data_IF_879513577873
#
_entry.id   IF_879513577873
#
_cell.length_a   1.000
_cell.length_b   1.000
_cell.length_c   1.000
_cell.angle_alpha   90.00
_cell.angle_beta   90.00
_cell.angle_gamma   90.00
#
_symmetry.space_group_name_H-M   'P 1'
#
loop_
_entity.id
_entity.type
_entity.pdbx_description
1 polymer ?
#
# COMPACT_ATOMS: atom_id res chain seq x y z
N UNK A 1 -3.25 15.97 0.38
CA UNK A 1 -1.99 14.84 1.87
C UNK A 1 -2.86 14.16 2.47
N UNK A 2 -3.18 12.83 2.41
CA UNK A 2 -3.97 11.96 3.39
C UNK A 2 -3.97 12.52 5.32
N UNK A 3 -2.81 13.15 5.38
CA UNK A 3 -2.52 13.88 7.03
C UNK A 3 -3.61 15.02 7.28
N UNK A 4 -4.72 14.69 7.22
CA UNK A 4 -5.37 15.71 8.31
C UNK A 4 -6.72 15.17 9.03
N UNK A 5 -6.51 13.58 9.55
CA UNK A 5 -7.27 13.06 10.66
C UNK A 5 -6.61 11.90 10.94
N UNK A 6 -5.44 11.75 11.47
CA UNK A 6 -4.75 10.54 11.97
C UNK A 6 -5.81 10.41 13.19
N UNK A 7 -6.30 11.04 14.24
CA UNK A 7 -7.28 10.88 15.21
C UNK A 7 -8.63 10.39 14.73
N UNK A 8 -8.93 10.14 13.78
CA UNK A 8 -10.23 9.11 13.24
C UNK A 8 -9.96 7.78 12.33
N UNK A 9 -8.45 7.77 11.92
CA UNK A 9 -8.17 6.71 10.97
C UNK A 9 -8.50 5.56 11.99
N UNK A 10 -9.14 4.17 12.01
CA UNK A 10 -8.45 3.14 12.11
C UNK A 10 -7.34 2.55 11.65
N UNK A 11 -6.97 1.29 12.17
CA UNK A 11 -5.19 0.99 12.37
C UNK A 11 -5.07 0.22 10.67
N UNK A 12 -6.17 -0.61 10.77
CA UNK A 12 -6.28 -0.70 9.56
C UNK A 12 -6.23 0.05 7.83
N UNK A 13 -6.87 0.78 8.17
CA UNK A 13 -6.78 2.03 7.20
C UNK A 13 -5.04 2.81 7.08
N UNK A 14 -4.72 3.17 8.25
CA UNK A 14 -3.27 3.14 8.09
C UNK A 14 -2.21 2.22 7.63
N UNK A 15 -2.77 1.02 7.76
CA UNK A 15 -1.73 0.21 7.40
C UNK A 15 -2.19 -0.03 5.90
N UNK A 16 -3.18 -0.33 5.52
CA UNK A 16 -3.61 0.23 3.83
C UNK A 16 -3.27 1.21 3.10
N UNK A 17 -3.17 2.77 3.95
CA UNK A 17 -2.78 3.77 3.18
C UNK A 17 -1.00 4.07 3.10
N UNK A 18 -0.37 3.55 4.48
CA UNK A 18 0.96 3.22 4.18
C UNK A 18 1.50 2.13 3.55
N UNK A 19 0.61 1.06 3.27
CA UNK A 19 1.30 0.12 2.27
C UNK A 19 1.66 0.89 0.74
N UNK A 20 -0.23 1.46 0.16
CA UNK A 20 0.04 2.00 -1.06
C UNK A 20 0.67 3.77 -1.01
N UNK A 21 1.31 3.70 -0.38
CA UNK A 21 2.07 5.02 -0.16
C UNK A 21 3.46 4.57 -0.82
N UNK A 22 4.14 3.50 0.38
CA UNK A 22 5.28 2.60 0.24
C UNK A 22 5.34 2.22 -1.53
N UNK A 23 4.41 1.40 -1.93
CA UNK A 23 4.36 1.16 -3.30
C UNK A 23 4.49 1.99 -4.31
N UNK A 24 3.95 3.23 -4.08
CA UNK A 24 3.74 4.44 -4.73
C UNK A 24 4.75 4.87 -5.16
N UNK A 25 5.61 4.53 -4.28
CA UNK A 25 7.06 5.79 -3.71
C UNK A 25 8.16 4.80 -4.07
N UNK A 26 8.12 3.54 -4.16
CA UNK A 26 9.23 2.70 -4.45
C UNK A 26 8.68 1.44 -5.04
N UNK A 27 9.48 1.13 -6.46
CA UNK A 27 9.24 -0.20 -7.17
C UNK A 27 9.13 -1.22 -6.61
N UNK A 28 8.42 -2.14 -6.11
CA UNK A 28 8.21 -3.68 -5.11
C UNK A 28 9.48 -4.62 -5.73
N UNK A 29 10.38 -4.95 -4.72
CA UNK A 29 11.30 -5.75 -5.54
C UNK A 29 11.04 -7.63 -5.71
N UNK A 30 10.21 -7.90 -5.09
CA UNK A 30 10.10 -8.89 -5.33
C UNK A 30 9.15 -9.06 -6.67
N UNK A 31 8.26 -7.95 -7.01
CA UNK A 31 7.27 -8.05 -8.19
C UNK A 31 9.08 -7.60 -9.29
N UNK A 32 10.05 -6.84 -9.05
CA UNK A 32 10.90 -6.80 -9.81
C UNK A 32 11.22 -7.83 -10.46
N UNK A 33 11.72 -8.68 -8.95
CA UNK A 33 12.53 -10.34 -9.65
C UNK A 33 11.93 -11.55 -10.35
N UNK A 34 10.11 -11.11 -10.50
CA UNK A 34 9.25 -12.69 -10.70
C UNK A 34 9.04 -11.87 -12.24
N UNK A 35 8.70 -10.39 -12.50
CA UNK A 35 8.11 -9.84 -13.60
C UNK A 35 8.77 -8.76 -14.26
N UNK A 36 10.02 -8.80 -13.62
CA UNK A 36 11.08 -6.89 -14.12
C UNK A 36 10.81 -6.22 -14.03
N UNK A 37 11.83 -5.28 -14.30
CA UNK A 37 11.54 -3.76 -13.74
C UNK A 37 10.94 -3.15 -14.61
N UNK A 38 10.01 -3.41 -15.55
CA UNK A 38 8.89 -2.42 -16.32
C UNK A 38 7.71 -2.47 -15.63
N UNK A 39 7.51 -3.93 -15.53
CA UNK A 39 6.16 -4.28 -14.21
C UNK A 39 6.65 -3.75 -13.10
N UNK A 40 7.41 -3.61 -12.48
CA UNK A 40 7.14 -2.81 -10.74
C UNK A 40 7.14 -1.99 -11.10
N UNK A 41 7.74 -0.71 -12.21
CA UNK A 41 7.26 0.35 -12.03
C UNK A 41 6.32 0.81 -12.64
N UNK A 42 5.64 0.11 -13.50
CA UNK A 42 3.81 0.43 -14.17
C UNK A 42 2.76 -0.34 -12.27
N UNK A 43 3.05 -1.09 -12.00
CA UNK A 43 2.24 -0.94 -10.43
C UNK A 43 2.57 -0.39 -9.85
N UNK A 44 3.83 0.60 -9.18
CA UNK A 44 4.32 1.57 -8.77
C UNK A 44 3.27 2.86 -9.04
N UNK A 45 3.16 3.35 -10.20
CA UNK A 45 2.35 3.84 -11.00
C UNK A 45 1.14 3.95 -10.93
N UNK A 46 0.61 2.76 -10.99
CA UNK A 46 -1.20 2.46 -10.54
C UNK A 46 -1.37 2.49 -9.47
N UNK A 47 -0.45 2.28 -8.29
CA UNK A 47 -0.56 2.07 -6.58
C UNK A 47 -0.48 4.05 -6.50
N UNK A 48 0.21 5.23 -7.47
CA UNK A 48 0.29 6.07 -7.72
C UNK A 48 -0.82 6.69 -7.44
N UNK A 49 -1.22 6.17 -8.69
CA UNK A 49 -3.02 6.50 -9.21
C UNK A 49 -4.40 6.51 -8.22
N UNK A 50 -3.85 5.05 -7.30
CA UNK A 50 -4.90 5.36 -6.72
C UNK A 50 -5.07 5.76 -5.24
N UNK A 51 -4.21 6.86 -4.86
CA UNK A 51 -3.91 7.61 -4.24
C UNK A 51 -3.55 8.67 -4.83
N UNK A 52 -3.78 9.07 -5.52
CA UNK A 52 -4.20 10.57 -6.15
C UNK A 52 -5.01 11.68 -6.19
N UNK A 53 -4.55 12.11 -5.42
CA UNK A 53 -6.06 13.24 -5.39
C UNK A 53 -6.84 12.81 -3.82
N UNK A 54 -6.28 11.79 -3.17
CA UNK A 54 -7.47 11.64 -2.01
C UNK A 54 -6.88 11.96 -0.42
N UNK A 55 -8.32 12.68 -0.44
CA UNK A 55 -7.92 13.33 1.08
C UNK A 55 -8.32 12.00 2.01
N UNK A 56 -9.03 10.90 1.94
CA UNK A 56 -9.12 10.31 2.87
C UNK A 56 -9.12 8.72 2.08
N UNK A 57 -9.45 7.19 2.89
CA UNK A 57 -9.06 6.00 2.62
C UNK A 57 -10.13 5.97 1.43
N UNK A 58 -11.50 6.65 2.71
CA UNK A 58 -12.99 6.27 2.94
C UNK A 58 -13.32 6.82 1.01
N UNK A 59 -12.86 7.66 0.86
CA UNK A 59 -12.62 8.27 -0.65
C UNK A 59 -12.04 7.75 -2.26
N UNK A 60 -11.68 6.29 -1.44
CA UNK A 60 -10.60 5.44 -2.78
C UNK A 60 -10.76 4.31 -2.54
N UNK A 61 -11.77 3.76 -1.12
CA UNK A 61 -11.78 2.36 -1.24
C UNK A 61 -12.41 1.53 -2.42
N UNK A 62 -12.98 2.28 -3.33
CA UNK A 62 -13.39 1.62 -4.62
C UNK A 62 -11.75 1.19 -5.26
N UNK A 63 -11.40 2.41 -5.53
CA UNK A 63 -10.29 1.95 -6.24
C UNK A 63 -9.45 1.10 -5.97
N UNK A 64 -9.03 0.94 -4.46
CA UNK A 64 -7.95 0.50 -3.62
C UNK A 64 -8.82 -1.39 -4.02
N UNK A 65 -9.92 -1.36 -3.89
CA UNK A 65 -10.74 -2.63 -4.53
C UNK A 65 -10.00 -3.19 -5.97
N UNK A 66 -10.31 -2.30 -6.73
CA UNK A 66 -10.46 -2.33 -7.90
C UNK A 66 -8.56 -2.38 -8.23
N UNK A 67 -7.78 -2.34 -7.82
CA UNK A 67 -6.54 -2.06 -7.95
C UNK A 67 -6.09 -3.70 -7.02
N UNK A 68 -6.36 -4.15 -6.32
CA UNK A 68 -6.13 -5.68 -5.42
C UNK A 68 -6.75 -6.46 -6.93
N UNK A 69 -7.93 -6.15 -6.95
CA UNK A 69 -8.43 -7.52 -7.87
C UNK A 69 -7.58 -7.75 -9.00
N UNK A 70 -7.49 -6.49 -9.68
CA UNK A 70 -6.48 -6.61 -10.80
C UNK A 70 -5.08 -6.95 -10.58
N UNK A 71 -4.22 -7.20 -9.21
CA UNK A 71 -3.06 -7.58 -9.27
C UNK A 71 -3.42 -8.79 -8.83
N UNK A 72 -4.45 -9.50 -8.13
CA UNK A 72 -4.74 -11.17 -8.21
C UNK A 72 -5.25 -11.45 -9.41
N UNK A 73 -6.11 -11.01 -10.61
CA UNK A 73 -5.95 -11.30 -11.69
C UNK A 73 -4.34 -11.41 -12.38
N UNK A 74 -3.59 -10.73 -12.23
CA UNK A 74 -2.47 -10.65 -13.04
C UNK A 74 -1.35 -11.54 -12.23
N UNK A 75 -1.64 -11.96 -10.96
CA UNK A 75 -1.30 -12.93 -10.09
C UNK A 75 0.13 -11.94 -9.90
N UNK A 76 -0.18 -11.31 -9.35
CA UNK A 76 1.49 -10.03 -9.21
C UNK A 76 0.96 -9.63 -8.03
N UNK A 77 2.22 -9.88 -7.13
CA UNK A 77 1.93 -9.62 -5.17
C UNK A 77 3.14 -8.64 -5.16
N UNK A 78 2.92 -7.83 -4.52
CA UNK A 78 4.05 -6.73 -4.13
C UNK A 78 4.36 -6.76 -2.54
N UNK A 79 4.92 -7.98 -2.69
CA UNK A 79 5.52 -9.39 -1.37
C UNK A 79 6.37 -8.50 -0.60
N UNK A 80 7.28 -7.59 -1.15
CA UNK A 80 8.42 -7.06 -0.46
C UNK A 80 8.47 -5.69 0.39
N UNK A 81 7.22 -5.14 -0.19
CA UNK A 81 6.64 -3.64 0.19
C UNK A 81 5.30 -4.33 1.67
N UNK A 82 5.01 -5.66 1.10
CA UNK A 82 4.16 -6.58 2.51
C UNK A 82 5.06 -6.78 3.77
N UNK A 83 6.36 -7.18 3.49
CA UNK A 83 7.49 -7.51 4.15
C UNK A 83 7.62 -6.40 5.42
N UNK A 84 8.24 -4.85 4.42
CA UNK A 84 8.13 -3.74 5.00
C UNK A 84 6.95 -3.68 6.43
N UNK A 85 5.77 -3.88 5.96
CA UNK A 85 5.11 -3.37 6.41
C UNK A 85 4.56 -4.11 7.81
N UNK A 86 4.87 -5.12 7.72
CA UNK A 86 4.93 -6.48 8.63
C UNK A 86 5.89 -5.97 9.53
N UNK A 87 6.92 -5.66 9.17
CA UNK A 87 8.40 -5.31 10.09
C UNK A 87 7.77 -4.34 10.62
N UNK A 88 7.49 -3.25 10.33
CA UNK A 88 6.71 -1.55 10.80
C UNK A 88 5.77 -1.99 11.97
N UNK A 89 4.57 -3.13 11.50
CA UNK A 89 3.72 -3.26 12.62
C UNK A 89 4.30 -3.98 13.87
N UNK A 90 5.59 -4.77 13.21
CA UNK A 90 6.17 -6.04 14.19
C UNK A 90 6.66 -4.98 15.40
N UNK A 91 7.54 -3.57 15.43
CA UNK A 91 7.97 -2.71 15.95
C UNK A 91 7.04 -1.83 16.76
N UNK A 92 5.99 -1.60 16.07
CA UNK A 92 5.04 -0.87 17.01
C UNK A 92 4.19 -1.53 17.87
N UNK A 93 3.83 -2.84 17.35
CA UNK A 93 3.71 -3.57 18.64
C UNK A 93 4.36 -3.95 20.04
N UNK A 94 5.48 -4.10 19.40
CA UNK A 94 6.50 -4.30 20.67
C UNK A 94 6.54 -2.99 21.07
N UNK A 95 6.27 -1.96 20.87
CA UNK A 95 6.79 -0.62 21.52
C UNK A 95 5.53 -0.06 21.85
N UNK A 96 4.18 -1.02 22.06
CA UNK A 96 2.71 -0.79 22.61
C UNK A 96 1.56 -0.05 22.34
N UNK A 97 1.83 -0.30 20.78
CA UNK A 97 0.09 -0.40 19.71
C UNK A 97 -0.71 -0.94 20.62
N UNK A 98 -1.79 -0.67 20.83
CA UNK A 98 -2.74 -1.56 20.87
C UNK A 98 -4.09 -1.43 19.66
N UNK A 99 -4.58 -2.54 19.60
CA UNK A 99 -5.05 -2.68 18.84
C UNK A 99 -6.63 -3.12 19.34
#
# INVERSE_FOLDING_TARGET
MIIKKADTMSINDAIVCTFLRMLAETPDTFIRTKFGRDKSIEISNRASDVIRGSKDLSSIKSKVHEFDERLILEKVNPGSTADIIIGGLFVALVKGLRV
#
